data_IF_528857320074
#
_entry.id   IF_528857320074
#
_cell.length_a   1.000
_cell.length_b   1.000
_cell.length_c   1.000
_cell.angle_alpha   90.00
_cell.angle_beta   90.00
_cell.angle_gamma   90.00
#
_symmetry.space_group_name_H-M   'P 1'
#
loop_
_entity.id
_entity.type
_entity.pdbx_description
1 polymer ?
#
# COMPACT_ATOMS: atom_id res chain seq x y z
N UNK A 1 -6.00 -6.73 -15.33
CA UNK A 1 -5.91 -7.17 -13.75
C UNK A 1 -6.18 -6.33 -13.29
N UNK A 2 -7.32 -6.17 -12.13
CA UNK A 2 -7.11 -4.90 -11.29
C UNK A 2 -6.50 -4.72 -10.52
N UNK A 3 -6.04 -2.91 -10.66
CA UNK A 3 -5.52 -2.85 -9.57
C UNK A 3 -5.57 -3.24 -8.02
N UNK A 4 -4.35 -3.25 -6.78
CA UNK A 4 -4.88 -3.43 -5.94
C UNK A 4 -4.38 -2.45 -5.01
N UNK A 5 -4.38 -1.61 -3.62
CA UNK A 5 -4.12 -1.30 -2.94
C UNK A 5 -4.42 -1.76 -1.41
N UNK A 6 -3.11 -1.89 -0.81
CA UNK A 6 -3.14 -2.56 0.61
C UNK A 6 -3.50 -1.87 1.64
N UNK A 7 -4.10 -1.35 2.50
CA UNK A 7 -4.40 -0.32 3.39
C UNK A 7 -3.94 -1.29 4.75
N UNK A 8 -3.76 -0.75 5.92
CA UNK A 8 -3.42 -0.61 7.53
C UNK A 8 -3.12 -0.09 8.29
N UNK A 9 -3.75 -0.49 9.82
CA UNK A 9 -2.59 0.78 10.85
C UNK A 9 -0.91 -0.06 10.68
N UNK A 10 0.23 0.90 10.92
CA UNK A 10 1.26 0.83 10.52
C UNK A 10 1.72 -0.02 9.54
N UNK A 11 2.40 -0.60 9.68
CA UNK A 11 3.46 -1.49 8.75
C UNK A 11 3.15 -2.70 8.09
N UNK A 12 1.69 -3.37 8.56
CA UNK A 12 1.14 -4.56 8.34
C UNK A 12 1.20 -4.76 6.29
N UNK A 13 0.64 -3.90 6.10
CA UNK A 13 0.30 -3.86 4.12
C UNK A 13 1.38 -3.59 3.99
N UNK A 14 2.95 -2.73 3.75
CA UNK A 14 3.65 -2.67 3.53
C UNK A 14 4.63 -4.21 3.51
N UNK A 15 4.50 -4.63 5.04
CA UNK A 15 5.33 -5.86 5.48
C UNK A 15 4.43 -7.54 4.49
N UNK A 16 3.00 -7.02 4.30
CA UNK A 16 2.49 -8.16 3.54
C UNK A 16 2.85 -8.38 2.28
N UNK A 17 3.14 -6.92 1.32
CA UNK A 17 3.33 -7.05 0.10
C UNK A 17 4.82 -7.55 -0.09
N UNK A 18 5.72 -6.85 0.68
CA UNK A 18 6.80 -7.71 0.75
C UNK A 18 7.10 -9.05 0.81
N UNK A 19 6.20 -9.68 1.64
CA UNK A 19 6.13 -11.18 2.21
C UNK A 19 5.77 -12.17 0.46
N UNK A 20 4.64 -11.08 0.56
CA UNK A 20 4.62 -11.46 -0.95
C UNK A 20 5.39 -11.56 -2.27
N UNK A 21 5.63 -10.73 -2.27
CA UNK A 21 7.40 -10.58 -3.30
C UNK A 21 8.06 -12.02 -3.20
N UNK A 22 8.89 -11.55 -1.41
CA UNK A 22 9.61 -12.86 -1.44
C UNK A 22 9.55 -14.25 -1.83
N UNK A 23 7.82 -14.58 -2.01
CA UNK A 23 7.58 -15.52 -2.47
C UNK A 23 7.58 -15.62 -3.65
N UNK A 24 6.62 -14.75 -4.39
CA UNK A 24 6.17 -14.99 -5.71
C UNK A 24 6.70 -14.14 -6.56
N UNK A 25 8.00 -13.30 -6.35
CA UNK A 25 8.20 -12.45 -6.83
C UNK A 25 7.88 -11.07 -7.30
N UNK A 26 8.78 -9.78 -7.91
CA UNK A 26 7.84 -8.35 -7.76
C UNK A 26 6.47 -8.61 -8.10
N UNK A 27 5.95 -7.92 -7.81
CA UNK A 27 3.82 -7.58 -8.26
C UNK A 27 3.67 -6.75 -8.83
N UNK A 28 3.51 -6.62 -10.47
CA UNK A 28 2.84 -4.96 -10.67
C UNK A 28 1.55 -5.04 -10.44
N UNK A 29 1.24 -3.71 -10.35
CA UNK A 29 0.19 -3.60 -9.74
C UNK A 29 -0.81 -3.59 -8.57
N UNK A 30 0.35 -3.76 -7.99
CA UNK A 30 -0.19 -3.37 -6.32
C UNK A 30 0.67 -3.02 -5.39
N UNK A 31 0.28 -1.88 -4.46
CA UNK A 31 0.58 -0.50 -3.94
C UNK A 31 0.14 -1.37 -2.40
N UNK A 32 0.84 -0.48 -1.58
CA UNK A 32 0.49 -0.92 -0.10
C UNK A 32 1.04 0.67 0.71
N UNK A 33 0.23 1.05 1.45
CA UNK A 33 -0.14 1.76 2.37
C UNK A 33 -0.22 2.00 3.85
N UNK A 34 0.51 2.12 4.66
CA UNK A 34 0.25 1.99 6.25
C UNK A 34 0.29 3.43 6.64
N UNK A 35 -1.14 3.36 8.07
CA UNK A 35 -1.47 4.60 8.60
C UNK A 35 -0.53 4.64 9.94
N UNK A 36 0.44 5.28 10.03
CA UNK A 36 1.30 5.84 11.05
C UNK A 36 0.74 6.40 12.47
N UNK A 37 1.31 6.37 13.30
CA UNK A 37 1.02 7.11 14.85
C UNK A 37 1.44 8.53 14.21
N UNK A 38 0.49 9.56 14.58
CA UNK A 38 0.94 10.78 14.66
C UNK A 38 0.73 11.54 12.95
N UNK A 39 0.58 10.83 12.31
CA UNK A 39 0.34 10.76 10.34
C UNK A 39 -1.10 11.68 10.87
N UNK A 40 -1.44 12.70 9.95
CA UNK A 40 -2.49 13.05 10.13
C UNK A 40 -3.39 12.65 8.90
N UNK A 41 -4.59 12.70 9.66
CA UNK A 41 -5.93 12.08 8.22
C UNK A 41 -5.85 12.46 6.72
N UNK A 42 -5.24 13.87 6.42
CA UNK A 42 -5.20 14.31 5.59
C UNK A 42 -3.87 13.86 4.31
N UNK A 43 -2.96 13.95 5.16
CA UNK A 43 -1.59 13.32 4.75
C UNK A 43 -1.68 11.98 4.04
N UNK A 44 -2.39 11.28 4.96
CA UNK A 44 -2.42 9.51 4.60
C UNK A 44 -3.91 9.60 3.59
N UNK A 45 -4.50 10.19 3.28
CA UNK A 45 -5.53 10.35 2.58
C UNK A 45 -4.81 10.41 1.19
N UNK A 46 -4.08 11.67 0.99
CA UNK A 46 -3.52 11.70 -0.23
C UNK A 46 -2.55 10.36 -1.13
N UNK A 47 -1.76 9.93 0.44
CA UNK A 47 -0.84 8.93 -0.10
C UNK A 47 -1.69 7.53 -0.69
N UNK A 48 -3.21 7.37 0.03
CA UNK A 48 -3.89 6.39 -0.51
C UNK A 48 -4.29 6.70 -1.84
N UNK A 49 -4.50 8.16 -1.95
CA UNK A 49 -4.92 8.70 -3.55
C UNK A 49 -3.87 8.46 -4.62
N UNK A 50 -2.42 8.55 -4.08
CA UNK A 50 -1.34 8.41 -4.90
C UNK A 50 -1.07 6.76 -4.93
N UNK A 51 -1.60 5.77 -4.32
CA UNK A 51 -1.40 4.75 -4.66
C UNK A 51 -2.37 3.73 -5.42
N UNK A 52 -3.54 4.37 -5.26
CA UNK A 52 -4.48 4.34 -6.66
C UNK A 52 -4.49 4.28 -7.19
N UNK A 53 -3.58 5.72 -8.11
CA UNK A 53 -3.27 6.75 -9.25
C UNK A 53 -1.92 5.56 -10.23
N UNK A 54 -1.37 4.89 -8.67
CA UNK A 54 0.00 3.74 -9.56
C UNK A 54 -0.58 2.63 -10.15
N UNK A 55 -1.78 2.05 -9.22
CA UNK A 55 -2.68 1.06 -10.13
C UNK A 55 -3.72 0.95 -10.74
N UNK A 56 -4.07 2.22 -11.52
CA UNK A 56 -5.10 2.37 -11.98
C UNK A 56 -4.67 2.52 -13.84
#
# INVERSE_FOLDING_TARGET
MPGIVLVSHGNLAVALLKTLEMIMGQQDGVEAVGLHIGEGMESFRERVREAVLKVY
#
